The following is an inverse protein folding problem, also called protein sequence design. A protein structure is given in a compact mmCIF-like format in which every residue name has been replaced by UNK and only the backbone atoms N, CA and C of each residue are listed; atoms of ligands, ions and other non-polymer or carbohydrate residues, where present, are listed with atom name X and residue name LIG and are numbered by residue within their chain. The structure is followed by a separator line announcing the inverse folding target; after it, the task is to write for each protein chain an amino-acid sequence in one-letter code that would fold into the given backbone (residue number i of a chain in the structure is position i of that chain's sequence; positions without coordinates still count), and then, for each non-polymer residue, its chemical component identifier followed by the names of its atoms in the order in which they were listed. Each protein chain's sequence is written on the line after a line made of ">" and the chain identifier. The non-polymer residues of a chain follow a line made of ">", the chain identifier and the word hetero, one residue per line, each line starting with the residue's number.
data_IF_410334965451
#
_entry.id   IF_410334965451
#
_cell.length_a   1.000
_cell.length_b   1.000
_cell.length_c   1.000
_cell.angle_alpha   90.00
_cell.angle_beta   90.00
_cell.angle_gamma   90.00
#
_symmetry.space_group_name_H-M   'P 1'
#
loop_
_entity.id
_entity.type
_entity.pdbx_description
1 polymer ?
#
# COMPACT_ATOMS: atom_id res chain seq x y z
N UNK A 1 -17.72 31.29 -92.72
CA UNK A 1 -17.85 30.40 -91.82
C UNK A 1 -16.77 30.63 -90.99
N UNK A 2 -16.89 31.26 -89.20
CA UNK A 2 -15.80 31.74 -88.80
C UNK A 2 -15.73 31.20 -87.50
N UNK A 3 -15.09 30.40 -86.14
CA UNK A 3 -15.21 30.17 -85.05
C UNK A 3 -14.15 30.29 -84.46
N UNK A 4 -13.82 31.42 -83.55
CA UNK A 4 -12.76 31.38 -83.10
C UNK A 4 -12.99 31.44 -81.19
N UNK A 5 -12.43 31.04 -80.74
CA UNK A 5 -12.70 30.02 -79.22
C UNK A 5 -12.13 31.75 -78.30
N UNK A 6 -13.14 31.33 -76.98
CA UNK A 6 -13.01 32.41 -76.06
C UNK A 6 -13.20 31.48 -74.86
N UNK A 7 -12.01 31.91 -73.93
CA UNK A 7 -11.83 31.00 -72.24
C UNK A 7 -12.45 31.80 -71.62
N UNK A 8 -12.79 31.08 -70.64
CA UNK A 8 -13.48 31.51 -69.50
C UNK A 8 -12.87 30.68 -67.90
N UNK A 9 -12.10 30.95 -67.45
CA UNK A 9 -11.40 30.93 -66.01
C UNK A 9 -12.71 30.53 -64.85
N UNK A 10 -12.17 29.16 -64.46
CA UNK A 10 -13.07 29.07 -62.83
C UNK A 10 -11.94 29.53 -61.94
N UNK A 11 -12.89 30.26 -61.32
CA UNK A 11 -12.54 30.81 -59.46
C UNK A 11 -13.08 30.35 -58.43
N UNK A 12 -12.46 28.82 -58.43
CA UNK A 12 -13.06 28.04 -57.33
C UNK A 12 -12.65 28.32 -55.96
N UNK A 13 -13.26 28.89 -54.84
CA UNK A 13 -13.13 29.65 -53.70
C UNK A 13 -13.39 28.55 -52.91
N UNK A 14 -12.36 27.83 -52.16
CA UNK A 14 -12.44 26.32 -51.17
C UNK A 14 -12.89 27.35 -49.84
N UNK A 15 -13.90 27.38 -49.43
CA UNK A 15 -14.25 27.50 -48.13
C UNK A 15 -13.97 26.88 -47.02
N UNK A 16 -12.52 27.15 -46.16
CA UNK A 16 -12.41 26.19 -45.16
C UNK A 16 -13.41 26.03 -43.79
N UNK A 17 -14.31 25.05 -43.93
CA UNK A 17 -14.88 24.49 -42.34
C UNK A 17 -14.14 24.15 -41.60
N UNK A 18 -13.49 25.33 -40.60
CA UNK A 18 -12.33 25.34 -39.32
C UNK A 18 -13.61 24.48 -38.11
N UNK A 19 -14.07 23.01 -38.06
CA UNK A 19 -14.17 22.63 -36.79
C UNK A 19 -13.65 22.97 -35.92
N UNK A 20 -14.00 23.43 -34.69
CA UNK A 20 -13.01 23.56 -33.62
C UNK A 20 -13.80 22.47 -32.52
N UNK A 21 -12.32 21.33 -32.88
CA UNK A 21 -12.58 20.23 -31.66
C UNK A 21 -12.35 20.83 -30.26
N UNK A 22 -13.64 21.28 -29.66
CA UNK A 22 -13.64 21.36 -28.40
C UNK A 22 -12.93 20.11 -27.56
N UNK A 23 -11.90 19.95 -27.05
CA UNK A 23 -11.20 19.29 -26.04
C UNK A 23 -12.15 19.27 -24.75
N UNK A 24 -12.54 18.26 -24.76
CA UNK A 24 -13.14 18.51 -23.08
C UNK A 24 -12.18 17.94 -22.31
N UNK A 25 -12.06 18.92 -21.55
CA UNK A 25 -11.16 18.56 -20.31
C UNK A 25 -11.89 17.31 -19.61
N UNK A 26 -10.78 16.52 -19.84
CA UNK A 26 -11.11 15.06 -18.69
C UNK A 26 -11.14 15.64 -17.35
N UNK A 27 -12.50 15.49 -16.68
CA UNK A 27 -12.29 15.53 -15.43
C UNK A 27 -12.09 14.33 -14.79
N UNK A 28 -11.21 14.64 -13.78
CA UNK A 28 -10.39 13.68 -12.88
C UNK A 28 -11.38 13.39 -11.82
N UNK A 29 -11.85 11.97 -11.76
CA UNK A 29 -12.78 11.42 -10.93
C UNK A 29 -12.21 11.89 -9.17
N UNK A 30 -13.02 12.60 -8.73
CA UNK A 30 -12.56 13.01 -7.48
C UNK A 30 -12.79 11.84 -6.52
N UNK A 31 -11.46 11.38 -5.76
CA UNK A 31 -11.45 10.27 -5.05
C UNK A 31 -11.36 10.61 -3.48
N UNK A 32 -12.26 10.04 -2.65
CA UNK A 32 -12.47 9.94 -1.28
C UNK A 32 -11.39 9.03 -0.49
N UNK A 33 -10.75 9.22 0.71
CA UNK A 33 -10.41 8.06 1.45
C UNK A 33 -11.43 7.20 2.29
N UNK A 34 -10.91 6.40 1.79
CA UNK A 34 -11.78 5.56 2.24
C UNK A 34 -11.04 4.37 3.09
N UNK A 35 -11.46 4.26 4.41
CA UNK A 35 -10.77 3.15 5.61
C UNK A 35 -11.44 2.10 5.54
N UNK A 36 -10.95 0.96 6.18
CA UNK A 36 -11.45 -0.29 5.93
C UNK A 36 -10.19 -1.16 7.38
N UNK A 37 -11.11 -1.59 8.10
CA UNK A 37 -10.40 -2.39 9.47
C UNK A 37 -10.41 -4.21 8.75
N UNK A 38 -9.02 -4.81 8.66
CA UNK A 38 -9.14 -5.90 8.34
C UNK A 38 -10.31 -6.98 9.88
N UNK A 39 -10.12 -8.15 8.81
CA UNK A 39 -10.52 -9.32 9.66
C UNK A 39 -11.81 -9.55 9.87
N UNK A 40 -12.88 -9.89 10.40
CA UNK A 40 -14.32 -10.09 10.52
C UNK A 40 -14.87 -10.89 8.99
N UNK A 41 -16.27 -10.34 8.65
CA UNK A 41 -16.85 -11.04 7.55
C UNK A 41 -16.25 -10.34 6.11
N UNK A 42 -15.53 -9.67 6.21
CA UNK A 42 -14.56 -8.87 5.15
C UNK A 42 -14.07 -10.19 4.16
N UNK A 43 -14.86 -10.54 2.75
CA UNK A 43 -14.29 -11.15 1.82
C UNK A 43 -13.74 -10.57 0.47
N UNK A 44 -12.73 -10.97 0.47
CA UNK A 44 -11.76 -10.94 -0.70
C UNK A 44 -11.55 -11.82 -1.45
N UNK A 45 -11.94 -11.44 -2.87
CA UNK A 45 -12.42 -11.98 -3.98
C UNK A 45 -11.44 -11.94 -5.40
N UNK A 46 -10.24 -12.47 -5.44
CA UNK A 46 -9.52 -12.60 -6.60
C UNK A 46 -10.16 -12.88 -7.50
N UNK A 47 -10.83 -12.38 -9.09
CA UNK A 47 -11.51 -12.06 -9.95
C UNK A 47 -10.83 -12.17 -11.28
N UNK A 48 -9.37 -13.15 -11.37
CA UNK A 48 -8.20 -13.35 -12.35
C UNK A 48 -7.75 -11.79 -12.61
N UNK A 49 -6.69 -11.59 -13.67
CA UNK A 49 -5.88 -10.47 -13.98
C UNK A 49 -5.28 -10.00 -12.90
N UNK A 50 -5.16 -10.66 -11.75
CA UNK A 50 -4.49 -9.21 -10.29
C UNK A 50 -5.95 -8.73 -9.83
N UNK A 51 -7.17 -8.75 -10.66
CA UNK A 51 -8.11 -8.07 -10.01
C UNK A 51 -8.62 -8.44 -8.60
N UNK A 52 -8.89 -7.87 -8.29
CA UNK A 52 -9.74 -8.16 -6.79
C UNK A 52 -10.96 -7.37 -6.43
N UNK A 53 -11.89 -7.60 -5.43
CA UNK A 53 -13.17 -7.43 -5.16
C UNK A 53 -12.88 -7.41 -3.93
N UNK A 54 -13.28 -6.40 -2.95
CA UNK A 54 -13.37 -6.60 -1.31
C UNK A 54 -14.83 -6.28 -1.37
N UNK A 55 -15.36 -7.16 -0.22
CA UNK A 55 -16.98 -7.21 0.09
C UNK A 55 -16.48 -6.34 1.80
N UNK A 56 -17.06 -5.64 1.88
CA UNK A 56 -17.03 -5.10 3.39
C UNK A 56 -18.43 -4.75 4.09
N UNK A 57 -18.53 -4.31 5.16
CA UNK A 57 -19.72 -4.05 6.03
C UNK A 57 -19.76 -2.54 6.35
N UNK A 58 -20.53 -1.48 5.41
CA UNK A 58 -20.97 -0.50 6.44
C UNK A 58 -20.70 0.51 7.84
N UNK A 59 -19.94 0.92 8.00
CA UNK A 59 -20.19 1.48 9.67
C UNK A 59 -20.83 2.31 9.46
N UNK A 60 -21.36 2.26 10.71
CA UNK A 60 -22.47 3.45 10.89
C UNK A 60 -22.11 4.60 11.26
N UNK A 61 -20.91 4.68 11.49
CA UNK A 61 -20.21 6.22 11.65
C UNK A 61 -18.97 6.44 10.46
N UNK A 62 -18.24 7.29 11.03
CA UNK A 62 -17.43 7.84 10.35
C UNK A 62 -16.26 6.79 10.64
N UNK A 63 -15.06 6.70 9.89
CA UNK A 63 -14.04 6.07 10.32
C UNK A 63 -13.24 6.16 11.75
N UNK A 64 -13.12 7.84 12.07
CA UNK A 64 -12.52 8.10 13.17
C UNK A 64 -13.64 7.62 14.44
N UNK A 65 -15.01 7.42 14.49
CA UNK A 65 -15.38 7.47 15.41
C UNK A 65 -15.57 5.50 15.38
N UNK A 66 -14.25 4.55 15.16
CA UNK A 66 -14.20 3.22 15.46
C UNK A 66 -14.88 2.40 14.17
N UNK A 67 -14.05 1.48 13.42
CA UNK A 67 -14.62 0.62 12.98
C UNK A 67 -14.42 -0.64 13.53
N UNK A 68 -15.41 -1.80 13.63
CA UNK A 68 -15.37 -3.35 14.09
C UNK A 68 -14.75 -4.24 13.23
N UNK A 69 -13.91 -4.94 13.13
CA UNK A 69 -13.34 -5.81 12.07
C UNK A 69 -14.47 -6.12 10.88
N UNK A 70 -13.78 -5.94 9.33
CA UNK A 70 -14.47 -6.23 8.19
C UNK A 70 -15.45 -5.15 8.06
N UNK A 71 -15.39 -3.88 9.08
CA UNK A 71 -15.88 -2.69 8.20
C UNK A 71 -15.65 -1.63 7.53
N UNK A 72 -15.30 -0.97 6.86
CA UNK A 72 -15.27 0.23 6.08
C UNK A 72 -16.16 1.63 6.24
N UNK A 73 -15.76 2.54 6.75
CA UNK A 73 -16.32 3.78 6.27
C UNK A 73 -15.57 4.69 6.17
N UNK A 74 -16.65 5.94 5.19
CA UNK A 74 -15.59 7.15 5.23
C UNK A 74 -14.62 7.89 6.47
N UNK A 75 -14.00 8.64 5.77
CA UNK A 75 -13.33 9.74 6.94
C UNK A 75 -13.69 10.28 7.61
N UNK A 76 -14.54 11.16 6.43
CA UNK A 76 -15.20 12.50 6.97
C UNK A 76 -16.67 12.01 7.34
N UNK A 77 -17.47 11.16 7.41
CA UNK A 77 -18.60 11.03 7.28
C UNK A 77 -19.41 9.28 7.30
N UNK A 78 -20.37 8.92 7.75
CA UNK A 78 -21.07 7.64 7.42
C UNK A 78 -20.96 7.51 5.92
N UNK A 79 -21.47 5.96 5.68
CA UNK A 79 -21.96 5.58 4.41
C UNK A 79 -23.06 6.05 4.53
N UNK A 80 -24.10 6.80 2.83
CA UNK A 80 -25.25 6.96 3.00
C UNK A 80 -25.71 5.58 1.96
N UNK A 81 -27.29 5.94 2.28
CA UNK A 81 -28.20 4.88 1.89
C UNK A 81 -27.41 4.58 0.06
N UNK A 82 -26.99 3.44 -0.70
CA UNK A 82 -27.03 3.29 -2.49
C UNK A 82 -25.80 3.87 -2.56
N UNK A 83 -24.22 4.00 -1.47
CA UNK A 83 -23.25 3.64 -1.68
C UNK A 83 -22.53 2.12 -2.09
N UNK A 84 -21.67 1.90 -2.91
CA UNK A 84 -21.26 0.39 -2.91
C UNK A 84 -20.87 0.20 -1.56
N UNK A 85 -20.94 -1.10 -1.08
CA UNK A 85 -20.32 -1.68 -0.39
C UNK A 85 -19.20 -2.83 -0.32
N UNK A 86 -18.70 -2.74 -1.50
CA UNK A 86 -17.52 -3.51 -2.45
C UNK A 86 -16.51 -2.12 -3.24
N UNK A 87 -15.22 -2.93 -2.57
CA UNK A 87 -14.03 -2.42 -3.31
C UNK A 87 -14.11 -3.08 -4.57
N UNK A 88 -13.41 -2.31 -5.89
CA UNK A 88 -12.67 -2.93 -6.73
C UNK A 88 -11.43 -2.44 -7.27
N UNK A 89 -10.39 -2.73 -7.72
CA UNK A 89 -8.88 -2.65 -8.03
C UNK A 89 -8.42 -3.63 -9.42
N UNK A 90 -8.35 -3.37 -10.22
CA UNK A 90 -7.79 -3.69 -11.12
C UNK A 90 -5.98 -3.63 -11.39
N UNK A 91 -5.75 -3.16 -10.56
CA UNK A 91 -4.21 -3.00 -10.20
C UNK A 91 -3.23 -3.91 -9.50
N UNK A 92 -2.07 -4.07 -9.80
CA UNK A 92 -1.34 -5.09 -9.12
C UNK A 92 -0.69 -4.76 -7.93
N UNK A 93 -1.12 -2.99 -7.47
CA UNK A 93 -0.78 -2.63 -6.38
C UNK A 93 -1.90 -3.34 -5.29
N UNK A 94 -3.29 -3.56 -5.72
CA UNK A 94 -3.84 -4.29 -4.40
C UNK A 94 -3.76 -5.43 -3.38
N UNK A 95 -2.40 -5.59 -3.71
CA UNK A 95 -1.30 -6.92 -2.84
C UNK A 95 -1.10 -6.10 -1.67
N UNK A 96 -0.94 -4.79 -1.66
CA UNK A 96 0.01 -4.20 -0.50
C UNK A 96 -1.30 -3.68 0.10
N UNK A 97 -2.40 -3.74 0.20
CA UNK A 97 -3.50 -3.47 1.05
C UNK A 97 -4.55 -4.29 1.18
N UNK A 98 -4.58 -5.67 0.58
CA UNK A 98 -5.18 -6.93 0.76
C UNK A 98 -4.40 -7.57 2.01
N UNK A 99 -3.26 -7.56 1.82
CA UNK A 99 -1.90 -7.91 2.98
C UNK A 99 -2.83 -7.86 4.63
N UNK A 100 -2.76 -6.34 4.14
CA UNK A 100 -3.59 -5.54 5.71
C UNK A 100 -4.93 -6.33 6.43
N UNK A 101 -5.95 -5.89 4.61
CA UNK A 101 -7.49 -6.64 5.67
C UNK A 101 -7.53 -8.04 5.77
N UNK A 102 -6.20 -8.71 5.49
CA UNK A 102 -6.57 -10.00 5.52
C UNK A 102 -6.34 -10.41 7.09
N UNK A 103 -5.67 -9.09 7.45
CA UNK A 103 -4.68 -9.03 9.24
C UNK A 103 -5.73 -8.46 10.00
N UNK A 104 -6.91 -9.15 10.85
CA UNK A 104 -7.59 -9.07 11.55
C UNK A 104 -7.73 -7.53 12.32
N UNK A 105 -7.01 -7.01 12.48
CA UNK A 105 -6.77 -5.78 13.33
C UNK A 105 -6.38 -4.44 12.46
N UNK A 106 -5.78 -4.70 10.88
CA UNK A 106 -5.28 -3.78 10.53
C UNK A 106 -5.84 -3.03 9.85
N UNK A 107 -5.42 -1.15 9.73
CA UNK A 107 -5.84 -0.58 8.95
C UNK A 107 -5.70 -0.31 7.39
N UNK A 108 -6.70 -0.23 6.63
CA UNK A 108 -6.26 0.39 4.95
C UNK A 108 -6.77 1.48 4.64
N UNK A 109 -6.28 2.78 4.42
CA UNK A 109 -6.62 3.51 3.74
C UNK A 109 -6.34 3.18 2.36
N UNK A 110 -7.74 3.71 1.57
CA UNK A 110 -7.87 3.48 0.06
C UNK A 110 -8.44 4.96 -0.38
N UNK A 111 -7.52 5.40 -1.00
CA UNK A 111 -8.46 6.47 -2.53
C UNK A 111 -9.33 5.71 -2.75
N UNK A 112 -10.61 6.21 -3.26
CA UNK A 112 -11.58 5.70 -4.20
C UNK A 112 -12.57 6.41 -4.26
N UNK A 113 -13.17 6.10 -5.77
CA UNK A 113 -14.37 6.76 -6.18
C UNK A 113 -15.45 5.75 -6.25
N UNK A 114 -16.94 6.44 -6.85
CA UNK A 114 -18.01 5.50 -6.89
C UNK A 114 -18.00 5.18 -8.26
N UNK A 115 -17.53 3.85 -8.74
CA UNK A 115 -17.65 4.02 -10.19
C UNK A 115 -19.18 4.06 -11.22
N UNK A 116 -20.28 4.39 -10.33
CA UNK A 116 -21.45 4.12 -10.54
C UNK A 116 -21.48 2.67 -11.59
N UNK A 117 -20.80 1.73 -11.31
CA UNK A 117 -21.05 0.14 -11.21
C UNK A 117 -21.70 -1.00 -10.27
N UNK A 118 -21.86 -0.28 -9.02
CA UNK A 118 -21.98 -0.40 -7.99
C UNK A 118 -20.46 -1.32 -6.99
N UNK A 119 -19.55 -0.36 -7.31
CA UNK A 119 -18.00 -0.30 -7.00
C UNK A 119 -17.83 0.95 -6.68
N UNK A 120 -16.85 0.43 -5.64
CA UNK A 120 -15.62 1.98 -5.23
C UNK A 120 -14.69 1.40 -5.69
N UNK A 121 -14.07 1.84 -6.75
CA UNK A 121 -13.01 1.64 -7.94
C UNK A 121 -11.38 2.75 -7.13
N UNK A 122 -10.64 1.74 -6.27
CA UNK A 122 -9.49 2.41 -5.83
C UNK A 122 -8.50 2.24 -7.28
N UNK A 123 -7.58 3.90 -7.24
CA UNK A 123 -6.58 4.73 -7.87
C UNK A 123 -5.26 4.62 -7.21
N UNK A 124 -5.41 4.18 -6.07
CA UNK A 124 -4.01 4.15 -5.40
C UNK A 124 -4.05 4.01 -3.66
N UNK A 125 -3.37 3.38 -3.15
CA UNK A 125 -3.29 3.09 -1.98
C UNK A 125 -2.48 4.17 -1.41
N UNK A 126 -3.10 5.00 -0.19
CA UNK A 126 -2.57 5.72 0.60
C UNK A 126 -2.00 5.17 1.36
N UNK A 127 -0.46 4.69 1.08
CA UNK A 127 0.38 3.89 1.99
C UNK A 127 1.05 5.12 2.56
N UNK A 128 0.45 6.08 3.58
CA UNK A 128 1.07 5.87 5.01
C UNK A 128 0.32 6.92 5.65
N UNK A 129 0.48 6.59 6.85
CA UNK A 129 -0.44 7.18 8.31
C UNK A 129 -1.75 6.96 8.65
N UNK A 130 -1.98 6.30 9.65
CA UNK A 130 -2.99 6.09 10.41
C UNK A 130 -4.10 7.66 10.04
N UNK A 131 -5.42 7.25 10.18
CA UNK A 131 -6.40 8.32 10.36
C UNK A 131 -6.19 9.23 11.16
N UNK A 132 -5.37 10.58 11.42
CA UNK A 132 -5.77 11.30 12.20
C UNK A 132 -6.73 11.50 13.95
N UNK A 133 -6.88 10.00 14.54
CA UNK A 133 -7.89 10.28 14.41
C UNK A 133 -7.12 11.41 15.95
N UNK A 134 -8.47 12.12 16.56
CA UNK A 134 -8.26 12.78 17.35
C UNK A 134 -7.79 11.81 18.59
N UNK A 135 -7.47 11.25 18.93
CA UNK A 135 -7.78 10.20 20.03
C UNK A 135 -7.12 10.84 21.05
N UNK A 136 -8.56 11.00 22.39
CA UNK A 136 -8.42 11.17 23.46
C UNK A 136 -7.09 10.47 24.17
N UNK A 137 -6.34 11.35 25.22
CA UNK A 137 -5.07 10.70 25.94
C UNK A 137 -5.68 9.73 26.90
N UNK A 138 -5.79 8.03 26.47
CA UNK A 138 -6.31 7.06 27.11
C UNK A 138 -6.19 5.78 26.37
N UNK A 139 -5.94 5.56 25.49
CA UNK A 139 -6.58 4.18 24.77
C UNK A 139 -4.66 3.36 24.49
N UNK A 140 -4.75 2.34 24.88
CA UNK A 140 -3.29 1.83 24.39
C UNK A 140 -3.75 0.61 23.54
N UNK A 141 -2.20 -0.09 23.37
CA UNK A 141 -1.77 -1.07 22.06
C UNK A 141 -1.50 -0.42 20.36
N UNK A 142 -0.39 -0.42 20.08
CA UNK A 142 0.06 -0.73 18.99
C UNK A 142 -0.84 -1.65 18.12
N UNK A 143 -1.40 -1.34 17.06
CA UNK A 143 -1.77 -2.24 16.53
C UNK A 143 -0.70 -3.26 15.78
N UNK A 144 -0.64 -4.85 16.33
CA UNK A 144 0.19 -6.38 16.14
C UNK A 144 -0.06 -6.21 14.53
N UNK A 145 1.36 -6.13 14.12
CA UNK A 145 1.85 -6.66 12.70
C UNK A 145 2.64 -7.54 12.54
N UNK A 146 2.57 -8.23 11.54
CA UNK A 146 4.00 -9.21 11.21
C UNK A 146 4.62 -8.84 10.15
N UNK A 147 5.90 -8.25 9.89
CA UNK A 147 6.41 -7.97 8.74
C UNK A 147 6.90 -9.10 7.84
N UNK A 148 7.24 -9.32 6.72
CA UNK A 148 6.98 -10.32 4.98
C UNK A 148 8.47 -10.00 5.29
N UNK A 149 8.93 -11.23 5.99
CA UNK A 149 10.57 -11.64 5.94
C UNK A 149 10.53 -12.67 4.16
N UNK A 150 10.19 -12.73 3.52
CA UNK A 150 10.17 -13.51 2.57
C UNK A 150 10.40 -12.68 1.26
N UNK A 151 10.60 -11.38 1.43
CA UNK A 151 10.97 -10.08 0.69
C UNK A 151 12.55 -9.64 0.80
N UNK A 152 12.92 -8.81 0.10
CA UNK A 152 14.36 -8.49 0.52
C UNK A 152 14.17 -7.20 1.07
N UNK A 153 14.87 -6.65 2.20
CA UNK A 153 14.81 -5.89 2.65
C UNK A 153 16.35 -4.74 2.39
N UNK A 154 16.38 -3.54 2.17
CA UNK A 154 17.15 -2.87 2.24
C UNK A 154 18.04 -2.30 3.58
N UNK A 155 19.18 -2.06 3.94
CA UNK A 155 19.30 -1.84 5.08
C UNK A 155 20.86 -1.00 5.12
N UNK A 156 21.21 -0.33 6.18
CA UNK A 156 22.37 0.67 6.35
C UNK A 156 23.72 -0.45 5.78
N UNK A 157 23.80 -1.45 6.22
CA UNK A 157 24.51 -2.87 5.48
C UNK A 157 24.40 -3.22 4.30
N UNK A 158 23.37 -3.06 3.27
CA UNK A 158 23.04 -3.84 2.19
C UNK A 158 22.04 -4.54 2.49
N UNK A 159 21.38 -4.88 1.43
CA UNK A 159 20.26 -5.97 1.41
C UNK A 159 20.06 -7.19 2.19
N UNK A 160 19.13 -7.33 2.84
CA UNK A 160 18.92 -7.77 3.88
C UNK A 160 17.90 -9.63 2.78
N UNK A 161 18.47 -10.62 2.96
CA UNK A 161 17.94 -11.80 2.49
C UNK A 161 17.79 -12.97 3.37
N UNK A 162 16.14 -12.55 4.01
CA UNK A 162 16.07 -13.44 5.60
C UNK A 162 16.13 -15.09 5.19
N UNK A 163 15.47 -15.41 4.11
CA UNK A 163 15.09 -16.71 3.75
C UNK A 163 16.16 -17.40 3.10
N UNK A 164 17.41 -16.77 2.84
CA UNK A 164 19.01 -17.35 2.48
C UNK A 164 19.49 -17.04 2.83
N UNK A 165 19.41 -16.38 4.16
CA UNK A 165 20.44 -16.45 5.41
C UNK A 165 20.97 -15.52 5.40
N UNK A 166 21.51 -14.28 4.50
CA UNK A 166 22.50 -13.01 4.30
C UNK A 166 22.04 -11.86 4.00
N UNK A 167 23.21 -10.59 4.61
CA UNK A 167 22.85 -9.57 3.96
C UNK A 167 23.92 -9.07 3.15
N UNK A 168 23.89 -8.30 2.43
CA UNK A 168 24.63 -7.30 1.74
C UNK A 168 25.69 -7.89 0.41
N UNK A 169 25.97 -9.61 0.90
CA UNK A 169 26.45 -10.72 0.12
C UNK A 169 26.86 -12.35 0.85
N UNK A 170 26.88 -13.19 0.17
CA UNK A 170 26.79 -14.36 1.06
C UNK A 170 28.20 -14.58 1.61
N UNK A 171 28.71 -13.72 2.37
CA UNK A 171 29.94 -13.86 3.02
C UNK A 171 29.70 -13.17 4.48
N UNK A 172 28.33 -12.75 4.48
CA UNK A 172 27.78 -12.15 5.49
C UNK A 172 26.77 -12.49 5.94
N UNK A 173 26.62 -13.35 6.93
CA UNK A 173 25.20 -14.20 7.46
C UNK A 173 24.39 -13.64 8.02
N UNK A 174 23.21 -13.90 8.53
CA UNK A 174 22.25 -13.72 9.12
C UNK A 174 20.92 -14.38 9.07
N UNK A 175 21.10 -15.19 10.59
CA UNK A 175 20.01 -16.27 11.26
C UNK A 175 18.82 -15.64 12.31
N UNK A 176 17.82 -16.05 11.89
CA UNK A 176 16.28 -15.67 13.40
C UNK A 176 16.83 -16.97 14.06
N UNK A 177 16.98 -16.72 15.50
CA UNK A 177 16.82 -17.37 16.18
C UNK A 177 15.22 -17.47 17.34
N UNK A 178 14.71 -16.06 17.35
CA UNK A 178 13.65 -15.88 17.63
C UNK A 178 12.87 -14.53 16.89
N UNK A 179 11.29 -14.96 16.67
CA UNK A 179 10.45 -13.83 16.22
C UNK A 179 9.49 -13.89 16.58
N UNK A 180 8.82 -12.24 16.58
CA UNK A 180 7.16 -12.41 17.61
C UNK A 180 6.68 -11.24 17.76
N UNK A 181 5.76 -10.63 18.20
CA UNK A 181 5.34 -9.85 19.29
C UNK A 181 5.59 -9.74 20.18
N UNK A 182 6.37 -8.22 20.36
CA UNK A 182 6.64 -8.47 21.81
C UNK A 182 5.75 -7.13 22.78
N UNK A 183 4.26 -7.88 23.37
CA UNK A 183 3.98 -6.85 24.10
C UNK A 183 4.29 -5.41 24.39
N UNK A 184 5.20 -5.67 25.37
CA UNK A 184 6.15 -4.78 26.27
C UNK A 184 6.64 -3.21 25.85
N UNK A 185 7.15 -3.93 24.75
CA UNK A 185 8.13 -3.40 23.83
C UNK A 185 7.27 -2.55 21.97
N UNK A 186 5.52 -3.48 22.24
CA UNK A 186 4.45 -3.21 21.58
C UNK A 186 5.42 -3.04 20.27
N UNK A 187 5.55 -4.19 19.15
CA UNK A 187 6.58 -3.84 18.33
C UNK A 187 6.98 -5.51 17.75
N UNK A 188 6.55 -5.87 16.66
CA UNK A 188 7.41 -7.03 16.50
C UNK A 188 8.71 -7.24 16.16
N UNK A 189 9.49 -7.92 16.98
CA UNK A 189 10.98 -7.96 17.56
C UNK A 189 11.40 -9.33 16.43
N UNK A 190 12.49 -9.19 16.07
CA UNK A 190 13.26 -10.31 15.11
C UNK A 190 15.04 -10.22 16.00
N UNK A 191 15.49 -11.34 16.49
CA UNK A 191 16.38 -11.91 17.36
C UNK A 191 16.85 -12.83 16.47
N UNK A 192 18.33 -12.81 16.45
CA UNK A 192 18.93 -13.62 15.59
C UNK A 192 20.66 -13.76 16.11
N UNK A 193 21.62 -14.31 15.04
CA UNK A 193 23.11 -14.21 14.97
C UNK A 193 23.43 -13.50 13.60
N UNK A 194 24.24 -12.69 13.56
CA UNK A 194 24.52 -12.30 12.82
C UNK A 194 26.31 -13.14 12.16
N UNK A 195 27.22 -12.78 11.42
CA UNK A 195 28.06 -13.81 11.26
C UNK A 195 28.75 -13.31 9.83
N UNK A 196 30.06 -13.98 9.88
CA UNK A 196 30.86 -13.58 8.68
C UNK A 196 31.31 -15.42 8.46
N UNK A 197 31.78 -15.55 7.19
CA UNK A 197 31.79 -16.55 6.83
C UNK A 197 33.56 -16.79 6.44
N UNK A 198 34.49 -15.64 6.31
CA UNK A 198 35.48 -15.70 5.69
C UNK A 198 36.59 -14.88 6.89
N UNK A 199 35.77 -14.98 8.77
CA UNK A 199 36.27 -14.51 9.70
C UNK A 199 35.24 -15.21 11.18
N UNK A 200 36.34 -15.28 12.37
CA UNK A 200 35.57 -15.56 13.88
C UNK A 200 33.85 -14.43 14.12
N UNK A 201 34.14 -13.26 13.28
CA UNK A 201 33.13 -12.05 13.47
C UNK A 201 32.06 -12.65 13.25
N UNK A 202 31.50 -12.46 14.30
CA UNK A 202 29.88 -12.93 14.92
C UNK A 202 29.00 -12.68 15.85
N UNK A 203 27.82 -12.36 16.10
CA UNK A 203 26.79 -11.73 17.32
C UNK A 203 25.48 -12.20 17.27
N UNK A 204 25.19 -11.31 18.65
CA UNK A 204 23.76 -11.47 18.30
C UNK A 204 23.21 -10.51 17.39
N UNK A 205 22.00 -10.20 17.16
CA UNK A 205 21.37 -9.21 16.76
C UNK A 205 20.05 -9.29 17.54
N UNK A 206 19.18 -7.47 17.57
CA UNK A 206 17.85 -7.39 17.40
C UNK A 206 17.59 -6.56 16.83
N UNK A 207 15.94 -6.73 16.01
CA UNK A 207 15.82 -6.01 15.07
C UNK A 207 14.18 -5.40 15.42
N UNK A 208 13.77 -4.36 15.61
CA UNK A 208 12.42 -4.09 16.46
C UNK A 208 11.72 -3.30 15.28
N UNK A 209 10.94 -3.75 14.87
CA UNK A 209 10.20 -3.37 13.58
C UNK A 209 9.36 -2.59 14.00
N UNK A 210 9.19 -1.05 13.68
CA UNK A 210 8.18 -0.05 14.03
C UNK A 210 7.02 0.31 13.18
N UNK A 211 7.00 -0.58 11.95
CA UNK A 211 5.89 -0.47 10.60
C UNK A 211 6.28 -2.50 9.34
N UNK A 212 4.69 -2.15 9.85
CA UNK A 212 5.30 -3.97 8.39
C UNK A 212 6.39 -3.67 7.03
N UNK A 213 6.95 -2.74 7.14
CA UNK A 213 7.53 -1.60 6.32
C UNK A 213 9.36 -1.43 6.30
N UNK A 214 9.33 -1.33 8.14
CA UNK A 214 10.18 -0.28 8.38
C UNK A 214 11.10 -1.18 9.79
N UNK A 215 12.34 -1.50 10.36
CA UNK A 215 12.50 -1.76 11.40
C UNK A 215 14.28 -0.61 11.77
N UNK A 216 14.26 -0.43 13.31
CA UNK A 216 15.65 -0.24 13.79
C UNK A 216 16.25 -1.35 14.55
N UNK A 217 17.43 -1.28 15.11
CA UNK A 217 18.25 -2.40 15.77
C UNK A 217 19.21 -2.60 15.90
N UNK A 218 19.84 -3.35 16.41
CA UNK A 218 21.21 -3.47 17.17
C UNK A 218 21.54 -4.56 16.84
N UNK A 219 23.35 -4.60 16.64
CA UNK A 219 23.96 -5.74 16.70
C UNK A 219 25.29 -5.61 17.70
N UNK A 220 25.67 -6.94 18.32
CA UNK A 220 26.49 -6.86 19.25
C UNK A 220 27.87 -7.60 19.12
N UNK A 221 29.09 -7.41 19.09
CA UNK A 221 30.55 -8.97 19.25
C UNK A 221 30.63 -9.07 21.09
N UNK A 222 31.28 -10.36 20.93
CA UNK A 222 31.53 -11.05 22.36
C UNK A 222 32.43 -9.90 22.86
N UNK A 223 33.15 -8.64 22.36
CA UNK A 223 34.75 -7.61 22.64
C UNK A 223 33.87 -6.99 23.12
N UNK A 224 32.46 -6.43 23.55
CA UNK A 224 31.23 -5.38 23.39
C UNK A 224 31.62 -4.52 22.58
N UNK A 225 31.74 -4.76 21.52
CA UNK A 225 31.50 -3.97 19.96
C UNK A 225 29.97 -3.72 20.06
N UNK A 226 29.16 -2.45 19.97
CA UNK A 226 27.80 -2.59 19.18
C UNK A 226 27.77 -1.85 17.74
N UNK A 227 26.79 -2.07 17.14
CA UNK A 227 26.27 -1.30 16.18
C UNK A 227 24.71 -1.17 16.23
N UNK A 228 24.32 0.16 15.57
CA UNK A 228 22.81 0.40 14.77
C UNK A 228 22.53 -0.43 13.35
N UNK A 229 21.43 -1.18 13.42
CA UNK A 229 20.85 -1.57 12.12
C UNK A 229 19.56 -0.64 11.72
N UNK A 230 19.52 -0.33 10.78
CA UNK A 230 18.17 0.29 10.37
C UNK A 230 18.07 -0.01 8.63
N UNK A 231 16.80 -0.21 8.38
CA UNK A 231 16.39 -0.39 7.21
C UNK A 231 15.14 -0.52 6.67
N UNK A 232 14.57 -0.62 5.88
CA UNK A 232 13.16 -0.86 5.00
C UNK A 232 13.05 -2.12 3.66
N UNK A 233 11.71 -2.56 3.66
CA UNK A 233 11.03 -3.45 2.73
C UNK A 233 11.44 -2.70 1.16
N UNK A 234 11.76 -3.26 0.41
CA UNK A 234 11.69 -3.25 -0.86
C UNK A 234 10.13 -3.72 -2.08
#
# INVERSE_FOLDING_TARGET
>A
MAFYKQISAFCSATSLLTIPLAIAPAQAQQSYPLVCRGGGGLSIVNTGNNNVRINFRAAAGSAPQGLQPGECSWQDRAFRSGEPTVICDTSARAVQYVSKLVQSNEYATLQVFNNNQGCMQANAPILNNPPVLNVPPGIPAAVQFRPNLNQIWQSNYGNIHWQEGWYRNQTQTIAITSQGWDSNRNAYVVEGRWGRTNSNDAGPFEMIFSSACEFSGSWSRPNGTSGGWTGSCQ
#
